data_IF_360019784645
#
_entry.id   IF_360019784645
#
_cell.length_a   1.000
_cell.length_b   1.000
_cell.length_c   1.000
_cell.angle_alpha   90.00
_cell.angle_beta   90.00
_cell.angle_gamma   90.00
#
_symmetry.space_group_name_H-M   'P 1'
#
loop_
_entity.id
_entity.type
_entity.pdbx_description
1 polymer ?
#
# COMPACT_ATOMS: atom_id res chain seq x y z
N UNK A 1 11.32 -19.79 -5.08
CA UNK A 1 10.17 -18.63 -4.52
C UNK A 1 9.75 -18.08 -5.73
N UNK A 2 8.28 -17.99 -6.13
CA UNK A 2 8.38 -17.08 -7.29
C UNK A 2 6.70 -16.19 -6.84
N UNK A 3 6.47 -15.54 -7.59
CA UNK A 3 4.93 -14.67 -7.82
C UNK A 3 4.06 -15.12 -9.21
N UNK A 4 2.97 -15.64 -8.77
CA UNK A 4 2.38 -15.60 -9.94
C UNK A 4 0.62 -15.01 -9.00
N UNK A 5 -0.50 -14.87 -10.40
CA UNK A 5 -1.69 -14.91 -10.09
C UNK A 5 -2.38 -16.16 -9.16
N UNK A 6 -2.82 -15.97 -8.24
CA UNK A 6 -3.58 -16.61 -6.85
C UNK A 6 -4.51 -18.12 -7.79
N UNK A 7 -3.80 -19.43 -7.25
CA UNK A 7 -4.56 -20.68 -7.98
C UNK A 7 -5.93 -20.40 -7.56
N UNK A 8 -7.25 -21.51 -7.98
CA UNK A 8 -8.18 -21.04 -7.00
C UNK A 8 -7.98 -21.88 -5.88
N UNK A 9 -9.00 -21.56 -4.93
CA UNK A 9 -8.73 -22.14 -3.53
C UNK A 9 -9.51 -23.63 -3.57
N UNK A 10 -9.11 -24.76 -3.63
CA UNK A 10 -8.91 -26.08 -3.86
C UNK A 10 -8.70 -26.93 -2.66
N UNK A 11 -9.21 -27.46 -1.63
CA UNK A 11 -9.06 -28.49 -0.51
C UNK A 11 -9.60 -29.52 -0.86
N UNK A 12 -9.90 -29.72 -2.14
CA UNK A 12 -10.68 -31.15 -2.32
C UNK A 12 -10.07 -32.21 -3.51
N UNK A 13 -9.27 -31.45 -4.23
CA UNK A 13 -8.43 -32.88 -4.82
C UNK A 13 -6.93 -33.11 -4.35
N UNK A 14 -7.48 -34.08 -3.87
CA UNK A 14 -5.79 -35.03 -3.34
C UNK A 14 -4.87 -35.17 -3.98
N UNK A 15 -4.34 -33.85 -4.24
CA UNK A 15 -2.88 -33.70 -5.25
C UNK A 15 -1.70 -33.50 -4.05
N UNK A 16 -2.05 -33.38 -3.00
CA UNK A 16 -0.93 -33.54 -1.92
C UNK A 16 -1.57 -33.96 -0.66
N UNK A 17 -0.56 -34.94 -0.08
CA UNK A 17 -1.32 -35.05 1.63
C UNK A 17 -1.06 -34.44 2.52
N UNK A 18 -1.75 -32.95 2.25
CA UNK A 18 -1.60 -32.15 3.76
C UNK A 18 -2.52 -32.85 4.72
N UNK A 19 -1.56 -33.30 5.82
CA UNK A 19 -2.33 -33.60 7.09
C UNK A 19 -2.73 -32.02 7.57
N UNK A 20 -3.66 -32.03 7.74
CA UNK A 20 -5.15 -31.61 9.04
C UNK A 20 -4.51 -30.29 9.72
N UNK A 21 -3.18 -29.83 8.73
CA UNK A 21 -2.51 -28.30 9.70
C UNK A 21 -2.77 -27.17 9.30
N UNK A 22 -2.93 -27.21 7.47
CA UNK A 22 -3.75 -25.48 6.77
C UNK A 22 -4.62 -25.15 7.41
N UNK A 23 -4.52 -23.90 6.84
CA UNK A 23 -5.79 -22.98 6.99
C UNK A 23 -7.12 -23.46 5.80
N UNK A 24 -8.11 -23.74 6.69
CA UNK A 24 -9.21 -23.98 5.69
C UNK A 24 -9.92 -22.87 5.18
N UNK A 25 -9.92 -21.57 5.16
CA UNK A 25 -9.88 -20.49 5.31
C UNK A 25 -9.20 -19.71 4.32
N UNK A 26 -9.05 -19.67 2.89
CA UNK A 26 -8.07 -18.21 2.35
C UNK A 26 -9.06 -16.99 2.40
N UNK A 27 -8.30 -16.17 2.60
CA UNK A 27 -9.37 -14.39 2.75
C UNK A 27 -8.99 -13.84 0.97
N UNK A 28 -10.35 -13.82 0.97
CA UNK A 28 -10.57 -13.10 -0.67
C UNK A 28 -9.79 -12.37 -1.34
N UNK A 29 -9.69 -11.21 -0.56
CA UNK A 29 -9.30 -9.73 -0.44
C UNK A 29 -8.06 -9.87 -0.07
N UNK A 30 -7.20 -11.07 -0.30
CA UNK A 30 -5.42 -11.02 0.28
C UNK A 30 -4.64 -10.76 -0.64
N UNK A 31 -3.86 -9.86 -1.46
CA UNK A 31 -3.24 -10.01 -2.89
C UNK A 31 -1.69 -9.76 -2.32
N UNK A 32 -0.73 -10.48 -2.57
CA UNK A 32 0.61 -9.44 -2.36
C UNK A 32 0.24 -8.40 -3.46
N UNK A 33 1.04 -7.18 -3.01
CA UNK A 33 1.62 -5.95 -3.93
C UNK A 33 2.21 -6.20 -4.64
N UNK A 34 1.87 -5.67 -5.51
CA UNK A 34 3.13 -5.35 -6.75
C UNK A 34 4.20 -4.13 -6.82
N UNK A 35 4.82 -4.56 -8.00
CA UNK A 35 6.36 -3.35 -7.71
C UNK A 35 6.91 -3.84 -6.37
N UNK A 36 7.62 -4.52 -5.94
CA UNK A 36 7.68 -4.91 -4.60
C UNK A 36 8.37 -5.99 -4.82
N UNK A 37 10.31 -6.33 -4.15
CA UNK A 37 10.69 -7.59 -3.66
C UNK A 37 10.13 -7.87 -2.49
N UNK A 38 10.01 -9.29 -2.18
CA UNK A 38 10.06 -10.46 -1.46
C UNK A 38 11.15 -10.96 -0.94
N UNK A 39 11.68 -11.27 0.25
CA UNK A 39 12.45 -12.71 0.43
C UNK A 39 11.57 -13.60 1.53
N UNK A 40 11.78 -14.99 0.96
CA UNK A 40 11.21 -15.92 1.52
C UNK A 40 12.20 -16.99 2.07
N UNK A 41 11.97 -17.32 3.42
CA UNK A 41 13.20 -18.60 4.09
C UNK A 41 12.26 -18.92 5.16
N UNK A 42 13.13 -20.16 5.30
CA UNK A 42 12.14 -20.88 6.49
C UNK A 42 13.11 -20.59 8.39
N UNK A 43 12.61 -20.78 8.79
CA UNK A 43 12.90 -21.16 10.08
C UNK A 43 12.49 -22.19 10.88
N UNK A 44 13.27 -22.79 11.43
CA UNK A 44 13.22 -24.21 11.99
C UNK A 44 13.47 -24.10 13.49
N UNK A 45 12.71 -24.46 14.21
CA UNK A 45 12.95 -24.79 15.78
C UNK A 45 12.87 -25.78 16.41
N UNK A 46 13.81 -25.95 17.55
CA UNK A 46 13.17 -27.51 17.83
C UNK A 46 12.22 -27.49 19.29
N UNK A 47 12.27 -28.19 19.97
CA UNK A 47 11.14 -28.62 21.22
C UNK A 47 10.77 -27.50 22.10
N UNK A 48 12.08 -27.00 22.18
CA UNK A 48 11.97 -25.97 23.31
C UNK A 48 12.04 -24.24 23.20
N UNK A 49 12.10 -23.94 21.43
CA UNK A 49 11.20 -23.15 21.11
C UNK A 49 12.91 -22.10 20.33
N UNK A 50 13.89 -23.06 20.74
CA UNK A 50 15.42 -22.78 20.18
C UNK A 50 15.04 -22.00 18.50
N UNK A 51 15.64 -21.39 18.10
CA UNK A 51 15.57 -20.98 16.40
C UNK A 51 16.67 -20.99 15.82
N UNK A 52 16.77 -21.55 14.63
CA UNK A 52 17.90 -20.77 13.33
C UNK A 52 17.55 -19.77 12.68
N UNK A 53 18.79 -19.07 12.32
CA UNK A 53 18.36 -18.03 11.52
C UNK A 53 18.13 -18.37 10.26
N UNK A 54 17.07 -17.77 10.00
CA UNK A 54 16.51 -17.85 8.20
C UNK A 54 17.29 -18.59 7.58
N UNK A 55 16.72 -19.36 6.91
CA UNK A 55 17.31 -20.49 5.91
C UNK A 55 16.63 -19.97 4.36
N UNK A 56 17.75 -19.26 3.71
CA UNK A 56 17.74 -18.83 2.48
C UNK A 56 18.10 -20.75 1.10
N UNK A 57 17.07 -20.09 -0.17
CA UNK A 57 18.24 -20.82 -1.00
C UNK A 57 19.13 -20.98 -1.20
N UNK A 58 19.96 -22.11 -1.31
CA UNK A 58 21.54 -21.75 -1.42
C UNK A 58 21.76 -22.31 -2.90
N UNK A 59 20.92 -22.00 -3.54
CA UNK A 59 20.32 -22.09 -5.67
C UNK A 59 21.08 -20.73 -6.38
N UNK A 60 22.12 -20.69 -6.62
CA UNK A 60 22.72 -19.82 -7.33
C UNK A 60 22.24 -19.33 -8.59
N UNK A 61 21.12 -19.77 -9.73
CA UNK A 61 20.55 -19.85 -10.94
C UNK A 61 19.21 -19.73 -10.86
N UNK A 62 19.00 -18.44 -11.41
CA UNK A 62 17.14 -18.50 -11.68
C UNK A 62 16.92 -19.59 -12.61
N UNK A 63 16.26 -20.53 -12.31
CA UNK A 63 15.52 -21.56 -13.50
C UNK A 63 14.48 -20.80 -13.86
N UNK A 64 14.45 -20.89 -15.40
CA UNK A 64 12.87 -20.49 -16.79
C UNK A 64 12.46 -21.84 -16.21
N UNK A 65 11.51 -21.07 -15.27
CA UNK A 65 10.08 -21.60 -14.68
C UNK A 65 9.60 -20.53 -13.56
N UNK A 66 8.34 -21.04 -13.44
CA UNK A 66 7.29 -19.79 -12.48
C UNK A 66 8.13 -19.49 -11.31
N UNK A 67 8.74 -20.64 -10.92
CA UNK A 67 8.77 -20.69 -9.24
C UNK A 67 11.05 -20.59 -9.69
N UNK A 68 11.28 -19.12 -9.11
CA UNK A 68 13.10 -18.78 -9.02
C UNK A 68 13.34 -19.70 -8.03
N UNK A 69 14.62 -20.52 -8.31
CA UNK A 69 15.13 -20.76 -7.63
C UNK A 69 15.73 -19.75 -6.13
N UNK A 70 15.73 -18.32 -6.20
CA UNK A 70 16.19 -17.92 -5.60
C UNK A 70 15.28 -17.54 -4.31
N UNK A 71 16.11 -16.90 -3.21
CA UNK A 71 15.26 -16.57 -1.75
C UNK A 71 14.36 -15.19 -2.51
N UNK A 72 14.68 -14.79 -2.83
CA UNK A 72 14.41 -13.01 -3.81
C UNK A 72 13.46 -13.24 -4.85
N UNK A 73 12.35 -12.63 -4.89
CA UNK A 73 11.58 -12.80 -5.78
C UNK A 73 11.02 -11.15 -6.29
N UNK A 74 10.62 -10.51 -7.28
CA UNK A 74 10.09 -9.20 -7.41
C UNK A 74 8.38 -9.63 -8.06
N UNK A 75 7.85 -8.76 -7.30
CA UNK A 75 6.46 -9.08 -8.13
C UNK A 75 6.20 -7.77 -9.08
N UNK A 76 5.90 -7.71 -10.08
CA UNK A 76 6.09 -6.87 -11.12
C UNK A 76 4.23 -6.04 -11.19
N UNK A 77 4.44 -5.12 -11.35
CA UNK A 77 2.78 -4.73 -11.70
C UNK A 77 1.96 -5.51 -13.14
N UNK A 78 1.09 -5.47 -12.74
CA UNK A 78 0.07 -5.86 -13.83
C UNK A 78 0.30 -4.97 -15.19
N UNK A 79 -0.32 -6.03 -16.40
CA UNK A 79 -0.13 -5.06 -17.64
C UNK A 79 -1.56 -4.58 -17.30
N UNK A 80 -2.09 -3.68 -18.83
CA UNK A 80 -2.85 -3.55 -19.11
C UNK A 80 -4.00 -4.34 -19.77
N UNK A 81 -3.71 -5.20 -19.84
CA UNK A 81 -4.88 -6.62 -20.43
C UNK A 81 -5.51 -7.28 -18.89
N UNK A 82 -4.83 -6.84 -17.61
CA UNK A 82 -5.82 -7.80 -16.54
C UNK A 82 -7.00 -6.98 -16.25
N UNK A 83 -8.01 -7.88 -16.43
CA UNK A 83 -9.54 -7.98 -16.28
C UNK A 83 -9.43 -7.87 -14.55
N UNK A 84 -9.28 -6.26 -13.85
CA UNK A 84 -9.26 -5.97 -12.83
C UNK A 84 -10.45 -6.89 -11.95
N UNK A 85 -11.84 -6.53 -12.57
CA UNK A 85 -12.70 -7.31 -12.03
C UNK A 85 -12.63 -8.84 -11.55
N UNK A 86 -12.00 -9.64 -12.17
CA UNK A 86 -12.02 -10.89 -12.87
C UNK A 86 -10.72 -11.57 -11.39
N UNK A 87 -9.66 -10.89 -11.52
CA UNK A 87 -8.35 -10.96 -10.79
C UNK A 87 -8.63 -11.19 -9.32
N UNK A 88 -8.25 -12.32 -8.97
CA UNK A 88 -8.30 -12.14 -7.31
C UNK A 88 -6.92 -12.19 -6.66
N UNK A 89 -6.32 -11.56 -7.28
CA UNK A 89 -4.64 -11.03 -6.45
C UNK A 89 -3.50 -11.78 -7.22
N UNK A 90 -2.22 -11.73 -6.63
CA UNK A 90 -1.34 -12.48 -6.77
C UNK A 90 -0.73 -13.29 -5.43
N UNK A 91 -0.34 -14.02 -5.07
CA UNK A 91 0.45 -14.91 -4.62
C UNK A 91 1.55 -15.33 -4.69
N UNK A 92 2.50 -15.83 -2.97
CA UNK A 92 3.80 -16.14 -3.43
C UNK A 92 3.83 -18.05 -3.38
N UNK A 93 4.89 -18.18 -3.92
CA UNK A 93 4.80 -19.60 -3.81
C UNK A 93 5.98 -20.03 -3.90
N UNK A 94 6.49 -20.99 -2.93
CA UNK A 94 7.36 -21.40 -2.27
C UNK A 94 7.46 -23.02 -2.53
N UNK A 95 8.36 -23.32 -2.89
CA UNK A 95 8.77 -24.99 -3.19
C UNK A 95 9.95 -25.48 -2.53
N UNK A 96 9.37 -26.50 -2.13
CA UNK A 96 10.87 -27.40 -0.94
C UNK A 96 11.33 -28.16 -1.98
N UNK A 97 12.54 -28.21 -2.45
CA UNK A 97 13.13 -29.32 -3.37
C UNK A 97 13.65 -30.88 -2.66
N UNK A 98 14.36 -30.65 -1.47
CA UNK A 98 14.79 -31.12 -0.74
C UNK A 98 14.70 -31.57 1.20
N UNK A 99 14.71 -32.38 1.55
CA UNK A 99 14.14 -32.78 3.01
C UNK A 99 15.96 -32.30 4.00
N UNK A 100 15.05 -32.61 4.98
CA UNK A 100 15.93 -32.56 6.08
C UNK A 100 16.88 -33.66 6.06
N UNK A 101 18.40 -33.25 5.91
CA UNK A 101 19.43 -34.75 6.36
C UNK A 101 18.92 -35.75 7.63
N UNK A 102 18.88 -36.45 7.91
CA UNK A 102 18.63 -37.09 9.16
C UNK A 102 19.92 -37.96 9.14
N UNK A 103 21.29 -38.32 8.16
CA UNK A 103 21.80 -39.01 8.56
C UNK A 103 23.12 -38.01 9.60
N UNK A 104 23.13 -38.65 10.89
CA UNK A 104 24.38 -38.23 11.39
C UNK A 104 25.34 -37.66 11.34
N UNK A 105 26.26 -36.47 10.61
CA UNK A 105 27.67 -36.51 10.69
C UNK A 105 27.86 -36.23 11.80
N UNK A 106 28.57 -37.32 12.61
CA UNK A 106 28.85 -37.35 13.96
C UNK A 106 30.36 -36.17 13.49
N UNK A 107 30.70 -35.50 14.58
CA UNK A 107 29.94 -34.47 15.31
C UNK A 107 29.94 -33.08 14.89
N UNK A 108 29.36 -32.71 13.64
CA UNK A 108 29.14 -31.50 12.91
C UNK A 108 27.60 -31.20 13.17
N UNK A 109 27.80 -30.00 14.19
CA UNK A 109 26.37 -28.78 13.67
C UNK A 109 25.19 -29.19 13.33
N UNK A 110 25.13 -30.16 12.67
CA UNK A 110 23.56 -30.39 12.11
C UNK A 110 22.21 -31.39 13.19
N UNK A 111 20.97 -30.36 13.81
CA UNK A 111 20.46 -31.24 14.86
C UNK A 111 19.48 -32.15 13.91
N UNK A 112 19.01 -32.59 12.75
CA UNK A 112 18.04 -33.40 12.43
C UNK A 112 16.80 -33.41 12.82
N UNK A 113 16.27 -33.85 12.53
CA UNK A 113 14.56 -33.77 12.93
C UNK A 113 14.32 -34.05 14.31
N UNK A 114 13.56 -33.76 15.03
CA UNK A 114 13.08 -34.19 15.86
C UNK A 114 12.30 -35.80 16.62
N UNK A 115 12.93 -36.63 16.77
CA UNK A 115 12.10 -38.15 17.48
C UNK A 115 12.40 -38.09 18.78
N UNK A 116 11.01 -37.99 19.13
CA UNK A 116 10.83 -38.12 20.71
C UNK A 116 10.72 -39.05 21.46
N UNK A 117 10.45 -40.05 20.80
CA UNK A 117 10.39 -41.91 21.45
C UNK A 117 11.86 -42.41 21.95
N UNK A 118 11.95 -42.74 23.02
CA UNK A 118 13.05 -43.36 23.60
C UNK A 118 13.59 -44.77 23.20
N UNK A 119 12.16 -45.30 22.85
CA UNK A 119 12.18 -46.54 22.63
C UNK A 119 12.92 -46.71 20.86
N UNK A 120 12.98 -46.16 20.11
CA UNK A 120 13.05 -45.92 18.64
C UNK A 120 15.04 -45.60 18.65
N UNK A 121 15.80 -46.97 17.72
CA UNK A 121 16.91 -46.01 17.20
C UNK A 121 17.43 -44.87 16.83
N UNK A 122 16.19 -44.26 16.00
CA UNK A 122 16.63 -43.01 15.69
C UNK A 122 16.09 -42.08 16.84
N UNK A 123 16.25 -42.48 18.01
CA UNK A 123 15.70 -41.40 19.13
C UNK A 123 17.00 -39.80 19.11
N UNK A 124 15.81 -38.77 18.79
CA UNK A 124 16.72 -37.54 18.46
C UNK A 124 15.61 -36.45 19.58
N UNK A 125 15.90 -36.04 20.18
CA UNK A 125 15.44 -35.17 21.42
C UNK A 125 15.88 -33.97 21.22
N UNK A 126 16.47 -33.57 20.72
CA UNK A 126 17.66 -31.84 20.17
C UNK A 126 17.47 -32.04 18.72
N UNK A 127 16.42 -32.63 17.56
CA UNK A 127 16.35 -32.08 16.37
C UNK A 127 15.22 -31.23 15.98
N UNK A 128 14.83 -30.58 15.13
CA UNK A 128 14.00 -29.31 14.77
C UNK A 128 12.37 -30.25 14.52
N UNK A 129 11.80 -29.42 15.54
CA UNK A 129 10.57 -29.92 15.75
C UNK A 129 9.58 -29.27 14.88
N UNK A 130 9.40 -27.72 14.92
CA UNK A 130 8.39 -27.17 14.34
C UNK A 130 9.35 -26.18 13.40
N UNK A 131 8.89 -26.00 12.30
CA UNK A 131 9.20 -24.78 11.44
C UNK A 131 7.98 -23.97 11.09
N UNK A 132 8.25 -22.54 10.32
CA UNK A 132 7.31 -21.36 10.25
C UNK A 132 8.35 -20.69 8.64
N UNK A 133 7.74 -20.39 7.82
CA UNK A 133 8.06 -19.60 6.81
C UNK A 133 7.71 -17.96 7.23
N UNK A 134 9.01 -17.53 7.25
CA UNK A 134 8.87 -15.53 7.38
C UNK A 134 9.00 -15.47 5.59
N UNK A 135 8.49 -13.69 5.39
CA UNK A 135 8.26 -13.05 4.36
C UNK A 135 9.34 -11.88 4.59
N UNK A 136 10.26 -11.36 3.97
CA UNK A 136 10.46 -9.76 4.05
C UNK A 136 9.65 -8.87 2.47
N UNK A 137 8.86 -7.80 2.87
CA UNK A 137 9.17 -7.08 1.94
C UNK A 137 10.64 -6.30 2.02
N UNK A 138 11.11 -5.68 0.94
CA UNK A 138 12.42 -5.17 0.92
C UNK A 138 11.83 -3.63 1.15
N UNK A 139 10.86 -3.24 0.32
CA UNK A 139 9.92 -1.96 0.33
C UNK A 139 9.52 -1.63 1.35
N UNK A 140 9.83 -0.45 2.04
CA UNK A 140 8.65 -0.23 3.47
C UNK A 140 7.62 -0.25 2.94
N UNK A 141 6.03 -0.35 3.47
CA UNK A 141 4.85 -0.01 3.07
C UNK A 141 4.32 1.61 2.90
N UNK A 142 4.87 2.46 1.94
CA UNK A 142 4.52 3.26 1.12
C UNK A 142 2.70 3.93 2.21
N UNK A 143 3.22 5.06 2.83
CA UNK A 143 2.14 5.62 3.54
C UNK A 143 1.42 6.59 2.46
N UNK A 144 0.50 6.00 1.78
CA UNK A 144 -0.71 6.42 1.19
C UNK A 144 -1.68 7.65 1.66
N UNK A 145 -1.67 8.66 1.32
CA UNK A 145 -2.39 10.00 2.08
C UNK A 145 -3.88 9.64 0.93
N UNK A 146 -4.80 9.39 1.74
CA UNK A 146 -5.63 9.34 1.21
C UNK A 146 -6.68 10.37 1.32
N UNK A 147 -7.26 11.11 -0.04
CA UNK A 147 -7.71 12.52 0.59
C UNK A 147 -9.26 13.01 -0.49
N UNK A 148 -9.38 13.75 0.13
CA UNK A 148 -11.41 13.94 -0.04
C UNK A 148 -10.92 15.03 -1.28
N UNK A 149 -10.64 14.41 -2.12
CA UNK A 149 -10.42 15.68 -3.40
C UNK A 149 -9.23 16.18 -3.33
N UNK A 150 -8.48 17.00 -4.59
CA UNK A 150 -7.51 17.80 -4.82
C UNK A 150 -8.16 19.15 -5.29
N UNK A 151 -7.85 20.08 -5.23
CA UNK A 151 -7.87 21.80 -5.58
C UNK A 151 -7.12 21.81 -6.47
N UNK A 152 -6.63 22.27 -7.87
CA UNK A 152 -5.56 22.33 -8.33
C UNK A 152 -5.53 23.91 -8.55
N UNK A 153 -6.14 24.77 -8.05
CA UNK A 153 -6.34 26.73 -8.23
C UNK A 153 -6.15 26.45 -6.80
N UNK A 154 -6.86 27.90 -6.68
CA UNK A 154 -7.75 28.57 -5.27
C UNK A 154 -9.13 28.78 -5.24
N UNK A 155 -9.65 28.30 -4.54
CA UNK A 155 -11.42 28.52 -4.24
C UNK A 155 -12.16 29.78 -5.05
N UNK A 156 -11.38 30.94 -4.99
CA UNK A 156 -11.66 32.42 -5.36
C UNK A 156 -11.08 32.68 -6.42
N UNK A 157 -10.58 32.00 -7.19
CA UNK A 157 -9.68 31.87 -8.41
C UNK A 157 -9.40 31.03 -9.52
N UNK A 158 -10.00 30.10 -10.19
CA UNK A 158 -9.38 28.72 -10.85
C UNK A 158 -8.83 29.07 -12.26
N UNK A 159 -7.80 30.27 -12.08
CA UNK A 159 -6.83 30.50 -12.73
C UNK A 159 -5.61 30.55 -12.41
N UNK A 160 -5.47 30.61 -10.64
CA UNK A 160 -4.40 30.74 -9.86
C UNK A 160 -3.79 29.54 -9.43
N UNK A 161 -2.45 30.10 -9.89
CA UNK A 161 -0.99 29.12 -9.67
C UNK A 161 -1.41 27.92 -10.15
N UNK A 162 -1.85 27.64 -11.64
CA UNK A 162 -2.48 26.19 -12.03
C UNK A 162 -1.37 25.46 -12.27
N UNK A 163 -1.21 24.23 -11.68
CA UNK A 163 -0.04 23.27 -11.99
C UNK A 163 1.35 23.65 -11.34
N UNK A 164 1.20 24.99 -10.15
CA UNK A 164 2.19 25.70 -9.39
C UNK A 164 2.21 24.71 -7.52
N UNK A 165 0.67 24.87 -7.61
CA UNK A 165 0.05 24.68 -6.40
C UNK A 165 -0.92 24.25 -6.19
N UNK A 166 -1.29 22.80 -5.40
CA UNK A 166 -2.55 22.41 -5.44
C UNK A 166 -2.65 22.25 -3.43
N UNK A 167 -4.27 22.19 -3.64
CA UNK A 167 -5.08 22.19 -1.73
C UNK A 167 -5.54 21.06 -1.89
N UNK A 168 -5.33 20.70 -0.26
CA UNK A 168 -5.46 19.11 -0.18
C UNK A 168 -6.40 19.58 1.61
N UNK A 169 -7.48 18.99 1.41
CA UNK A 169 -7.69 18.84 2.88
C UNK A 169 -6.62 17.30 3.79
N UNK A 170 -6.10 17.85 4.82
CA UNK A 170 -5.64 16.74 5.82
C UNK A 170 -6.73 16.55 6.69
N UNK A 171 -7.47 15.16 6.99
CA UNK A 171 -7.61 15.06 7.62
C UNK A 171 -7.48 13.34 8.23
N UNK A 172 -8.19 12.98 9.69
CA UNK A 172 -7.42 11.88 10.18
C UNK A 172 -5.90 11.64 9.98
N UNK A 173 -5.84 10.23 9.93
CA UNK A 173 -4.25 9.54 9.96
C UNK A 173 -3.30 10.10 8.51
N UNK A 174 -4.26 11.29 7.59
CA UNK A 174 -3.44 12.02 6.63
C UNK A 174 -2.58 12.92 7.18
N UNK A 175 -2.81 13.36 8.46
CA UNK A 175 -2.05 14.48 9.37
C UNK A 175 -0.65 13.76 9.71
N UNK A 176 -0.81 12.44 10.08
CA UNK A 176 0.19 11.61 10.29
C UNK A 176 1.27 11.21 9.23
N UNK A 177 0.74 10.99 8.20
CA UNK A 177 1.93 10.86 6.62
C UNK A 177 2.07 12.47 6.27
N UNK A 178 1.56 13.43 6.54
CA UNK A 178 2.48 14.82 6.06
C UNK A 178 2.40 15.07 7.50
N UNK A 179 3.80 14.45 8.26
CA UNK A 179 4.34 15.18 9.29
C UNK A 179 4.82 16.64 9.31
N UNK A 180 4.32 17.87 10.09
CA UNK A 180 4.99 18.78 10.34
C UNK A 180 6.58 18.43 10.52
N UNK A 181 7.27 19.62 9.93
CA UNK A 181 8.63 19.76 10.18
C UNK A 181 8.86 20.40 11.61
N UNK A 182 9.83 19.72 12.34
CA UNK A 182 10.42 19.82 13.67
C UNK A 182 11.25 20.94 13.70
N UNK A 183 11.94 21.16 12.67
CA UNK A 183 13.26 22.50 12.62
C UNK A 183 12.72 23.36 13.64
N UNK A 184 11.67 24.17 13.17
CA UNK A 184 11.23 25.43 13.32
C UNK A 184 10.05 26.18 13.80
N UNK A 185 9.61 25.59 15.02
CA UNK A 185 8.13 25.40 16.00
C UNK A 185 8.22 26.00 16.46
N UNK A 186 7.67 27.52 16.78
CA UNK A 186 7.42 28.11 18.00
C UNK A 186 6.24 27.63 18.70
N UNK A 187 5.69 27.99 20.08
CA UNK A 187 4.46 27.45 20.58
C UNK A 187 3.45 28.33 20.18
N UNK A 188 3.18 29.49 19.50
CA UNK A 188 2.49 30.15 18.90
C UNK A 188 2.21 30.03 17.06
N UNK A 189 2.86 29.46 16.66
CA UNK A 189 3.04 28.71 14.91
C UNK A 189 1.66 28.19 14.73
N UNK A 190 0.97 28.90 13.80
CA UNK A 190 -0.23 28.00 13.10
C UNK A 190 0.10 28.06 11.50
N UNK A 191 1.44 28.13 11.39
CA UNK A 191 1.66 27.58 9.91
C UNK A 191 2.82 26.87 9.60
N UNK A 192 2.72 25.94 8.98
CA UNK A 192 3.95 24.39 9.51
C UNK A 192 4.13 24.02 7.90
N UNK A 193 5.10 23.47 7.62
CA UNK A 193 5.85 22.70 6.02
C UNK A 193 5.95 21.55 6.52
N UNK A 194 5.81 20.57 5.69
CA UNK A 194 6.33 19.24 5.52
C UNK A 194 7.35 19.11 4.36
N UNK A 195 8.50 18.62 4.96
CA UNK A 195 9.92 17.98 4.20
C UNK A 195 9.17 16.76 3.54
N UNK A 196 7.75 15.71 3.68
CA UNK A 196 7.99 14.95 2.91
C UNK A 196 7.75 14.88 1.39
N UNK A 197 7.86 13.87 0.80
CA UNK A 197 7.85 14.16 -0.85
C UNK A 197 6.62 13.91 -0.90
N UNK A 198 5.97 13.96 -2.24
CA UNK A 198 4.48 13.60 -2.46
C UNK A 198 4.55 12.71 -3.59
N UNK A 199 3.92 11.63 -4.36
CA UNK A 199 3.70 11.21 -6.02
C UNK A 199 2.83 11.05 -6.27
N UNK A 200 2.13 11.82 -7.02
CA UNK A 200 0.39 12.05 -7.15
C UNK A 200 -0.24 10.45 -7.67
N UNK A 201 -0.91 9.94 -7.14
CA UNK A 201 -1.48 8.48 -7.71
C UNK A 201 -2.42 8.37 -8.55
N UNK A 202 -3.80 9.38 -7.87
CA UNK A 202 -4.81 9.27 -7.67
C UNK A 202 -4.82 10.82 -7.95
N UNK A 203 -6.09 11.39 -8.95
CA UNK A 203 -6.88 12.86 -8.89
C UNK A 203 -8.34 12.37 -9.50
N UNK A 204 -8.88 13.49 -8.28
CA UNK A 204 -10.37 13.84 -8.91
C UNK A 204 -10.37 14.31 -10.12
N UNK A 205 -11.77 14.08 -11.09
CA UNK A 205 -11.38 14.48 -12.53
C UNK A 205 -13.17 15.29 -12.09
N UNK A 206 -13.09 16.33 -13.39
CA UNK A 206 -14.27 17.17 -13.62
C UNK A 206 -15.27 16.25 -14.42
N UNK A 207 -15.14 15.20 -14.30
CA UNK A 207 -16.49 13.81 -15.27
C UNK A 207 -17.35 13.65 -14.76
N UNK A 208 -18.40 14.24 -15.33
CA UNK A 208 -19.80 13.96 -14.82
C UNK A 208 -20.32 12.35 -14.67
N UNK A 209 -20.71 11.73 -13.64
CA UNK A 209 -22.02 10.67 -13.99
C UNK A 209 -22.71 10.84 -14.58
N UNK A 210 -23.14 10.65 -16.23
CA UNK A 210 -23.81 10.20 -16.93
C UNK A 210 -24.72 9.36 -17.04
N UNK A 211 -26.10 9.38 -15.93
CA UNK A 211 -26.94 8.21 -15.80
C UNK A 211 -26.85 6.97 -14.88
N UNK A 212 -27.77 7.48 -13.83
CA UNK A 212 -27.96 6.20 -13.50
C UNK A 212 -29.35 5.34 -14.21
N UNK A 213 -28.59 5.39 -15.20
CA UNK A 213 -29.18 4.09 -16.59
C UNK A 213 -28.91 3.00 -16.18
N UNK A 214 -29.51 2.08 -15.59
CA UNK A 214 -29.27 0.44 -15.80
C UNK A 214 -28.68 -0.10 -16.80
N UNK A 215 -27.68 -0.80 -17.24
CA UNK A 215 -26.31 -0.94 -16.08
C UNK A 215 -25.67 0.32 -16.09
N UNK A 216 -25.16 1.04 -15.06
CA UNK A 216 -24.15 1.87 -14.89
C UNK A 216 -22.88 1.71 -15.33
N UNK A 217 -22.17 2.77 -16.46
CA UNK A 217 -20.96 1.79 -16.72
C UNK A 217 -19.83 2.94 -16.59
N UNK A 218 -20.41 4.11 -16.28
CA UNK A 218 -19.45 5.28 -15.78
C UNK A 218 -19.39 5.36 -13.88
N UNK A 219 -19.32 4.47 -13.64
CA UNK A 219 -19.21 4.67 -11.86
C UNK A 219 -17.26 5.44 -11.84
N UNK A 220 -16.75 4.85 -12.44
CA UNK A 220 -15.07 5.23 -12.17
C UNK A 220 -14.88 6.39 -13.06
N UNK A 221 -15.47 7.33 -13.64
CA UNK A 221 -15.53 8.49 -13.97
C UNK A 221 -14.87 9.73 -13.44
N UNK A 222 -15.14 9.33 -12.42
CA UNK A 222 -15.10 10.77 -11.26
C UNK A 222 -12.97 11.14 -10.38
N UNK A 223 -12.80 9.77 -10.70
CA UNK A 223 -10.89 9.31 -10.21
C UNK A 223 -10.78 9.01 -11.38
N UNK A 224 -9.13 8.75 -11.71
CA UNK A 224 -8.50 8.68 -12.63
C UNK A 224 -7.39 8.37 -12.25
N UNK A 225 -6.28 7.61 -12.79
CA UNK A 225 -5.21 7.56 -12.52
C UNK A 225 -4.26 8.62 -12.89
N UNK A 226 -3.46 9.05 -12.08
CA UNK A 226 -2.37 10.23 -12.23
C UNK A 226 -1.16 9.76 -12.42
N UNK A 227 -0.78 10.29 -13.90
CA UNK A 227 1.34 9.78 -13.85
C UNK A 227 1.62 11.21 -13.37
N UNK A 228 2.49 11.44 -12.21
CA UNK A 228 3.39 12.59 -11.91
C UNK A 228 4.40 12.80 -12.62
N UNK A 229 5.35 13.66 -12.92
CA UNK A 229 6.25 14.07 -12.61
C UNK A 229 7.84 13.23 -11.94
N UNK A 230 8.57 13.36 -12.85
CA UNK A 230 10.30 12.87 -12.28
C UNK A 230 10.57 13.53 -10.87
N UNK A 231 9.80 14.65 -10.57
CA UNK A 231 9.88 15.56 -9.40
C UNK A 231 8.95 15.26 -8.76
N UNK A 232 9.18 14.75 -7.16
CA UNK A 232 8.27 14.85 -5.66
C UNK A 232 7.42 16.31 -5.66
N UNK A 233 6.17 16.55 -5.36
CA UNK A 233 5.45 17.35 -5.17
C UNK A 233 5.79 17.68 -3.45
N UNK A 234 5.76 18.97 -2.94
CA UNK A 234 5.81 18.62 -1.16
C UNK A 234 4.83 19.84 -0.86
N UNK A 235 4.69 19.79 0.35
CA UNK A 235 3.70 20.25 0.79
C UNK A 235 4.05 21.93 1.59
N UNK A 236 4.11 22.88 0.75
CA UNK A 236 4.74 24.11 0.92
C UNK A 236 4.20 24.23 2.29
N UNK A 237 2.73 24.34 2.72
CA UNK A 237 1.95 24.84 3.86
C UNK A 237 1.04 24.38 4.13
N UNK A 238 0.97 24.02 5.80
CA UNK A 238 -0.24 23.22 6.30
C UNK A 238 -0.62 24.22 6.92
N UNK A 239 -2.02 25.22 6.77
CA UNK A 239 -2.48 25.84 7.91
C UNK A 239 -4.09 25.67 8.13
N UNK A 240 -4.56 26.19 9.41
CA UNK A 240 -6.72 25.97 9.22
C UNK A 240 -7.02 26.74 8.16
N UNK A 241 -8.46 26.65 7.44
CA UNK A 241 -8.87 26.90 5.82
C UNK A 241 -9.17 28.27 6.50
N UNK A 242 -9.60 29.06 7.49
CA UNK A 242 -9.14 30.38 7.94
C UNK A 242 -8.53 31.41 7.83
N UNK A 243 -7.17 30.67 8.30
CA UNK A 243 -6.20 31.45 7.98
C UNK A 243 -5.44 31.60 7.33
N UNK A 244 -5.62 30.24 6.22
CA UNK A 244 -5.06 29.98 4.84
C UNK A 244 -5.89 31.03 4.02
N UNK A 245 -7.03 30.94 3.71
CA UNK A 245 -7.74 32.00 2.50
C UNK A 245 -8.28 33.29 3.26
N UNK A 246 -7.68 33.63 4.28
CA UNK A 246 -8.30 35.30 5.22
C UNK A 246 -9.85 34.70 4.96
N UNK A 247 -10.75 34.36 5.98
CA UNK A 247 -11.92 34.29 5.66
C UNK A 247 -12.66 34.65 7.08
N UNK A 248 -13.29 36.01 6.72
CA UNK A 248 -13.90 36.78 7.29
C UNK A 248 -15.70 35.99 7.72
N UNK A 249 -15.24 35.81 9.08
CA UNK A 249 -16.48 35.04 9.78
C UNK A 249 -17.86 36.01 9.96
N UNK A 250 -17.28 37.11 10.13
CA UNK A 250 -18.52 38.17 10.03
C UNK A 250 -19.52 38.61 9.47
N UNK A 251 -19.34 37.75 8.50
CA UNK A 251 -20.13 37.66 6.84
C UNK A 251 -20.21 36.20 6.78
N UNK A 252 -21.72 36.26 6.08
CA UNK A 252 -22.09 34.75 5.46
C UNK A 252 -21.11 33.73 5.11
N UNK A 253 -20.57 32.31 5.35
CA UNK A 253 -19.44 31.70 4.57
C UNK A 253 -19.33 31.84 3.08
N UNK A 254 -18.21 31.65 2.65
CA UNK A 254 -17.92 31.88 1.19
C UNK A 254 -18.13 30.39 0.61
N UNK A 255 -19.10 30.31 -0.06
CA UNK A 255 -19.76 29.30 -0.64
C UNK A 255 -18.45 28.69 -2.05
N UNK A 256 -17.43 29.67 -2.53
CA UNK A 256 -16.44 28.71 -3.15
C UNK A 256 -15.62 27.85 -1.53
N UNK A 257 -15.53 27.81 -0.75
CA UNK A 257 -14.80 27.58 0.08
C UNK A 257 -15.70 25.72 0.12
N UNK A 258 -16.84 25.67 0.27
CA UNK A 258 -17.83 24.54 0.43
C UNK A 258 -18.08 23.89 -0.58
N UNK A 259 -17.79 24.54 -1.95
CA UNK A 259 -17.30 23.75 -3.07
C UNK A 259 -15.70 23.10 -3.17
N UNK A 260 -15.53 23.97 -2.42
CA UNK A 260 -13.82 23.29 -3.13
C UNK A 260 -13.21 22.45 -1.96
N UNK A 261 -13.45 22.25 -0.41
CA UNK A 261 -13.22 21.54 0.46
C UNK A 261 -13.94 20.82 1.24
N UNK A 262 -13.89 19.54 1.25
CA UNK A 262 -14.33 18.39 2.42
C UNK A 262 -14.46 18.83 3.67
N UNK A 263 -16.05 19.50 4.64
CA UNK A 263 -16.14 19.62 5.48
C UNK A 263 -15.30 21.01 6.00
N UNK A 264 -15.60 22.27 4.69
CA UNK A 264 -14.72 23.40 4.61
C UNK A 264 -15.53 24.17 6.00
N UNK A 265 -16.90 24.09 6.36
CA UNK A 265 -17.30 24.81 7.38
C UNK A 265 -16.88 24.36 8.36
N UNK A 266 -16.03 23.65 8.76
CA UNK A 266 -15.80 23.56 10.29
C UNK A 266 -14.25 23.75 10.44
N UNK A 267 -13.60 24.16 9.22
CA UNK A 267 -12.26 24.52 9.49
C UNK A 267 -11.70 23.76 9.17
N UNK A 268 -11.13 23.07 8.47
CA UNK A 268 -9.89 21.72 8.20
C UNK A 268 -8.88 22.33 8.50
N UNK A 269 -7.65 21.16 8.34
CA UNK A 269 -6.55 22.04 7.75
C UNK A 269 -6.40 21.49 6.72
N UNK A 270 -5.58 22.66 6.26
CA UNK A 270 -5.19 22.41 4.41
C UNK A 270 -3.86 22.34 4.16
N UNK A 271 -3.77 21.33 3.41
CA UNK A 271 -2.10 21.51 2.96
C UNK A 271 -2.34 21.98 1.19
N UNK A 272 -1.07 22.96 1.51
CA UNK A 272 -1.03 23.43 0.30
C UNK A 272 0.13 23.26 -0.49
N UNK A 273 0.12 22.27 -1.66
CA UNK A 273 1.58 21.23 -2.06
C UNK A 273 1.52 22.47 -3.19
N UNK A 274 2.86 22.68 -3.30
CA UNK A 274 3.90 22.50 -4.75
C UNK A 274 3.69 21.55 -5.53
N UNK A 275 3.24 22.13 -6.80
CA UNK A 275 3.42 21.04 -7.75
C UNK A 275 4.16 21.51 -8.91
N UNK A 276 4.85 20.48 -9.37
CA UNK A 276 5.29 20.03 -10.89
C UNK A 276 4.23 20.11 -11.96
N UNK A 277 3.22 19.69 -12.20
CA UNK A 277 2.33 19.66 -13.00
C UNK A 277 0.51 19.51 -12.32
N UNK A 278 -0.10 19.81 -12.91
CA UNK A 278 -1.17 19.98 -12.68
C UNK A 278 -2.09 18.62 -12.44
N UNK A 279 -2.59 18.51 -10.98
CA UNK A 279 -3.54 18.11 -10.45
C UNK A 279 -4.56 18.11 -9.45
N UNK A 280 -5.58 17.78 -9.67
CA UNK A 280 -7.06 17.72 -8.96
C UNK A 280 -7.70 18.69 -10.05
N UNK A 281 -9.47 19.24 -9.88
CA UNK A 281 -9.95 20.14 -9.79
C UNK A 281 -9.87 21.47 -10.05
N UNK A 282 -10.42 22.19 -11.06
CA UNK A 282 -9.97 23.68 -10.86
C UNK A 282 -11.13 24.10 -10.31
N UNK A 283 -12.42 23.33 -10.68
CA UNK A 283 -13.50 24.57 -10.39
C UNK A 283 -14.56 23.38 -10.28
N UNK A 284 -14.53 23.10 -8.49
CA UNK A 284 -15.40 21.93 -8.29
C UNK A 284 -16.68 22.91 -8.09
N UNK A 285 -17.84 21.79 -8.40
CA UNK A 285 -18.83 22.20 -7.80
C UNK A 285 -20.14 21.64 -6.76
N UNK A 286 -20.93 22.35 -5.99
CA UNK A 286 -21.37 22.01 -5.16
C UNK A 286 -22.79 20.62 -5.63
N UNK A 287 -22.70 19.66 -4.89
CA UNK A 287 -23.60 18.91 -5.24
C UNK A 287 -25.17 19.64 -5.15
N UNK A 288 -26.15 19.91 -6.17
CA UNK A 288 -26.21 18.40 -6.83
C UNK A 288 -25.72 18.50 -7.86
N UNK A 289 -24.40 19.22 -8.37
CA UNK A 289 -23.68 19.65 -9.21
C UNK A 289 -22.95 18.53 -10.11
N UNK A 290 -22.89 18.28 -11.53
CA UNK A 290 -22.45 17.29 -12.00
C UNK A 290 -21.20 16.24 -11.68
N UNK A 291 -20.40 17.24 -10.84
CA UNK A 291 -19.06 16.48 -10.25
C UNK A 291 -18.66 17.35 -8.70
N UNK A 292 -18.52 16.95 -7.84
CA UNK A 292 -18.12 17.52 -6.66
C UNK A 292 -16.49 16.57 -6.25
N UNK A 293 -16.03 18.05 -5.46
CA UNK A 293 -14.41 17.86 -5.17
C UNK A 293 -14.11 16.43 -4.37
N UNK A 294 -15.04 15.99 -3.61
CA UNK A 294 -15.23 15.09 -2.50
C UNK A 294 -14.88 13.65 -3.22
N UNK A 295 -14.37 13.61 -4.36
CA UNK A 295 -13.58 12.30 -5.03
C UNK A 295 -12.40 11.57 -4.52
N UNK A 296 -12.36 10.64 -4.47
CA UNK A 296 -10.75 9.86 -3.93
C UNK A 296 -9.68 11.20 -5.13
N UNK A 297 -9.14 11.25 -4.07
CA UNK A 297 -7.88 11.25 -4.45
C UNK A 297 -6.52 10.73 -4.44
N UNK A 298 -5.29 10.26 -4.27
CA UNK A 298 -4.19 9.79 -3.94
C UNK A 298 -2.68 10.54 -3.92
N UNK A 299 -2.33 10.53 -2.60
CA UNK A 299 -0.89 10.86 -3.22
C UNK A 299 -0.12 9.59 -2.29
N UNK A 300 1.20 9.20 -2.78
CA UNK A 300 1.85 7.99 -2.56
C UNK A 300 3.27 8.89 -1.41
N UNK A 301 3.57 8.98 -0.42
CA UNK A 301 4.89 9.27 0.13
C UNK A 301 5.88 8.90 -0.08
N UNK A 302 7.46 9.21 -0.55
CA UNK A 302 8.01 9.00 -0.36
C UNK A 302 8.59 7.75 0.74
N UNK A 303 9.26 6.47 0.44
CA UNK A 303 9.82 5.83 1.36
C UNK A 303 10.79 6.24 2.32
#
# INVERSE_FOLDING_TARGET
MGTQAKAAFDVTTPVTPVEWRTSIVEYPNHTLKQNRNYQAGFVLSDRFGRTTSTLLSNAAIASTGTVSQLSTVYSAYNDNTVDIGAWPGDALYVQVNETINEVPVAPTLYPGTYVGDPTLSTYNPLGFNTWKIVVKQQEQDYYNVYLPGILAAYPESATQEIGLTSHVVLFNDNINKVPRDLAEVGPDQKQFRSSVQLFGRVQNTDLTINGFATPTTDLGVVNQQYYPSRFSDTVSTIQDEFGLFNVDLTVAFPPNLTSSFYEAESNPLIGRISTTKKIGQVNPTLPPGTYSIENLAVYETEP
#
